data_IF_532378883329
#
_entry.id   IF_532378883329
#
_cell.length_a   1.000
_cell.length_b   1.000
_cell.length_c   1.000
_cell.angle_alpha   90.00
_cell.angle_beta   90.00
_cell.angle_gamma   90.00
#
_symmetry.space_group_name_H-M   'P 1'
#
loop_
_entity.id
_entity.type
_entity.pdbx_description
1 polymer ?
#
# COMPACT_ATOMS: atom_id res chain seq x y z
N UNK A 1 -45.96 22.20 37.86
CA UNK A 1 -44.33 22.58 36.79
C UNK A 1 -43.01 22.00 37.43
N UNK A 2 -43.29 21.35 38.64
CA UNK A 2 -42.06 20.05 39.11
C UNK A 2 -41.59 19.27 37.92
N UNK A 3 -42.72 18.46 37.16
CA UNK A 3 -42.21 17.43 36.56
C UNK A 3 -41.90 17.97 35.47
N UNK A 4 -42.00 18.91 34.80
CA UNK A 4 -41.18 19.24 33.41
C UNK A 4 -40.03 19.93 33.62
N UNK A 5 -39.50 20.34 34.86
CA UNK A 5 -38.12 20.89 34.87
C UNK A 5 -37.23 19.24 34.90
N UNK A 6 -37.76 18.27 35.46
CA UNK A 6 -36.94 17.00 35.82
C UNK A 6 -37.20 16.51 34.51
N UNK A 7 -37.73 16.37 33.23
CA UNK A 7 -37.88 16.06 32.17
C UNK A 7 -36.63 17.00 30.99
N UNK A 8 -36.74 18.22 31.50
CA UNK A 8 -35.69 18.88 30.30
C UNK A 8 -34.26 18.24 31.19
N UNK A 9 -33.87 18.24 32.34
CA UNK A 9 -32.67 18.11 33.20
C UNK A 9 -32.42 16.50 32.47
N UNK A 10 -33.17 16.20 32.41
CA UNK A 10 -32.74 13.90 31.83
C UNK A 10 -32.32 14.37 30.46
N UNK A 11 -33.06 15.34 29.49
CA UNK A 11 -33.12 15.62 28.12
C UNK A 11 -31.48 15.93 27.84
N UNK A 12 -30.94 17.16 28.59
CA UNK A 12 -29.87 17.77 28.70
C UNK A 12 -28.73 16.57 28.74
N UNK A 13 -28.81 16.05 30.02
CA UNK A 13 -27.89 14.87 30.54
C UNK A 13 -27.75 13.81 29.37
N UNK A 14 -28.60 13.09 28.56
CA UNK A 14 -27.99 12.42 27.58
C UNK A 14 -27.72 12.97 26.03
N UNK A 15 -27.68 14.77 25.83
CA UNK A 15 -26.97 15.47 25.08
C UNK A 15 -24.98 15.71 25.44
N UNK A 16 -25.02 15.41 26.80
CA UNK A 16 -23.70 15.63 27.76
C UNK A 16 -22.85 14.34 27.22
N UNK A 17 -23.35 13.29 27.25
CA UNK A 17 -22.00 11.70 27.45
C UNK A 17 -22.59 11.55 25.89
N UNK A 18 -23.19 12.17 24.39
CA UNK A 18 -23.43 11.12 23.12
C UNK A 18 -22.32 12.20 22.25
N UNK A 19 -20.93 11.43 23.05
CA UNK A 19 -19.58 11.79 21.95
C UNK A 19 -19.67 10.82 20.72
N UNK A 20 -19.52 11.72 19.36
CA UNK A 20 -19.76 11.10 18.45
C UNK A 20 -18.15 10.29 18.34
N UNK A 21 -18.25 8.84 18.25
CA UNK A 21 -16.85 7.99 18.27
C UNK A 21 -16.77 8.16 16.92
N UNK A 22 -16.03 9.21 16.39
CA UNK A 22 -15.62 8.44 14.72
C UNK A 22 -15.08 7.14 14.26
N UNK A 23 -15.56 6.33 14.16
CA UNK A 23 -15.27 4.94 13.79
C UNK A 23 -13.42 5.31 13.16
N UNK A 24 -12.66 5.15 13.95
CA UNK A 24 -11.17 5.22 12.95
C UNK A 24 -10.91 4.12 12.35
N UNK A 25 -10.84 4.20 11.07
CA UNK A 25 -10.79 3.04 10.40
C UNK A 25 -9.12 2.80 10.63
N UNK A 26 -9.05 1.69 11.38
CA UNK A 26 -7.67 1.08 11.75
C UNK A 26 -6.83 1.11 10.39
N UNK A 27 -5.98 2.43 10.69
CA UNK A 27 -4.77 2.29 10.04
C UNK A 27 -3.58 1.71 10.51
N UNK A 28 -3.47 0.75 9.74
CA UNK A 28 -2.69 -0.37 9.86
C UNK A 28 -1.15 0.23 9.18
N UNK A 29 -0.31 0.22 10.10
CA UNK A 29 1.57 1.01 9.27
C UNK A 29 2.29 -0.41 9.74
N UNK A 30 2.29 -0.78 8.78
CA UNK A 30 3.97 -1.88 8.83
C UNK A 30 5.17 -1.19 8.59
N UNK A 31 6.00 -1.41 8.81
CA UNK A 31 7.38 -0.72 8.99
C UNK A 31 8.26 -2.40 8.44
N UNK A 32 8.70 -1.51 7.16
CA UNK A 32 9.77 -2.09 6.18
C UNK A 32 11.24 -1.68 5.67
N UNK A 33 12.04 -2.94 5.32
CA UNK A 33 13.19 -1.99 4.36
C UNK A 33 12.57 -2.31 2.77
N UNK A 34 12.50 -0.85 3.03
CA UNK A 34 12.35 -0.97 1.01
C UNK A 34 13.45 -0.96 -0.01
N UNK A 35 13.73 -1.70 -0.82
CA UNK A 35 15.00 -1.53 -2.11
C UNK A 35 13.91 -1.61 -3.65
N UNK A 36 14.49 -0.51 -3.80
CA UNK A 36 13.68 -0.30 -5.17
C UNK A 36 14.58 0.00 -6.13
N UNK A 37 15.13 -0.75 -7.18
CA UNK A 37 16.06 -0.85 -8.09
C UNK A 37 15.32 -0.74 -9.39
N UNK A 38 15.20 0.66 -9.72
CA UNK A 38 14.96 0.95 -11.62
C UNK A 38 16.43 1.56 -12.26
N UNK A 39 16.29 1.86 -13.19
CA UNK A 39 17.62 2.00 -14.26
C UNK A 39 17.32 4.04 -13.79
N UNK A 40 16.20 4.45 -13.74
CA UNK A 40 16.83 5.80 -13.13
C UNK A 40 16.37 6.04 -11.33
N UNK A 41 16.50 4.88 -10.61
CA UNK A 41 16.21 5.03 -9.45
C UNK A 41 16.82 4.00 -8.70
N UNK A 42 17.24 4.21 -7.27
CA UNK A 42 18.31 3.09 -6.75
C UNK A 42 17.41 3.90 -4.87
N UNK A 43 16.82 2.76 -4.65
CA UNK A 43 16.84 2.88 -3.04
C UNK A 43 16.86 1.89 -1.73
N UNK A 44 17.42 2.07 -0.76
CA UNK A 44 17.32 1.01 0.15
C UNK A 44 17.48 1.61 1.26
N UNK A 45 16.25 2.04 1.99
CA UNK A 45 15.95 2.65 3.04
C UNK A 45 14.32 2.33 3.71
N UNK A 46 14.43 2.57 5.04
CA UNK A 46 13.22 2.28 5.93
C UNK A 46 11.43 3.04 5.41
N UNK A 47 10.62 1.91 4.93
CA UNK A 47 9.35 2.42 4.65
C UNK A 47 8.03 1.99 5.65
N UNK A 48 7.55 2.82 5.44
CA UNK A 48 5.82 2.54 5.64
C UNK A 48 4.90 2.11 4.72
N UNK A 49 4.14 1.23 5.22
CA UNK A 49 3.03 0.56 4.12
C UNK A 49 1.87 1.28 5.29
N UNK A 50 1.07 1.98 4.62
CA UNK A 50 -0.32 2.59 5.20
C UNK A 50 -1.38 2.07 4.47
N UNK A 51 -2.25 1.19 5.02
CA UNK A 51 -3.72 1.06 4.30
C UNK A 51 -4.70 1.39 4.68
N UNK A 52 -5.31 1.49 3.83
CA UNK A 52 -7.25 1.99 4.42
C UNK A 52 -7.83 1.71 3.56
N UNK A 53 -9.46 1.52 3.84
CA UNK A 53 -10.27 1.23 2.99
C UNK A 53 -9.86 1.11 0.86
N UNK A 54 -9.74 2.19 1.22
CA UNK A 54 -9.80 2.57 -1.12
C UNK A 54 -8.23 3.04 -1.04
N UNK A 55 -7.28 3.09 -0.26
CA UNK A 55 -5.94 3.76 -0.20
C UNK A 55 -4.72 3.13 0.38
N UNK A 56 -3.69 2.80 -0.43
CA UNK A 56 -2.34 2.60 -0.52
C UNK A 56 -1.25 3.49 -0.38
N UNK A 57 -0.87 3.57 0.60
CA UNK A 57 0.28 4.84 1.18
C UNK A 57 1.27 4.45 1.51
N UNK A 58 2.75 4.03 0.20
CA UNK A 58 4.06 3.63 0.77
C UNK A 58 4.64 5.22 1.32
N UNK A 59 5.46 5.73 2.09
CA UNK A 59 6.34 5.90 2.78
C UNK A 59 7.63 5.59 2.41
N UNK A 60 8.80 6.21 2.34
CA UNK A 60 10.01 6.42 2.26
C UNK A 60 10.82 7.15 2.99
N UNK A 61 11.07 6.84 4.12
CA UNK A 61 12.45 7.88 4.61
C UNK A 61 13.47 7.48 4.51
N UNK A 62 14.63 8.93 4.21
CA UNK A 62 15.94 8.26 3.93
C UNK A 62 16.53 9.59 4.94
N UNK A 63 17.52 9.40 6.23
CA UNK A 63 17.84 10.36 7.10
C UNK A 63 16.78 11.15 7.35
N UNK A 64 15.33 10.79 8.06
CA UNK A 64 14.41 10.92 8.92
C UNK A 64 13.24 12.19 7.59
N UNK A 65 13.76 12.25 6.17
CA UNK A 65 13.12 12.75 5.23
C UNK A 65 12.28 11.67 4.71
N UNK A 66 10.96 12.22 4.28
CA UNK A 66 10.16 11.88 3.40
C UNK A 66 10.35 11.82 2.35
N UNK A 67 11.71 10.86 1.44
CA UNK A 67 11.95 11.22 -0.26
C UNK A 67 11.26 10.42 -1.06
N UNK A 68 10.43 9.75 -0.71
CA UNK A 68 8.77 8.97 -1.36
C UNK A 68 7.73 8.78 -1.11
N UNK A 69 6.74 9.87 -1.19
CA UNK A 69 5.67 9.44 -0.74
C UNK A 69 4.44 9.05 -1.74
N UNK A 70 4.23 7.73 -2.14
CA UNK A 70 3.63 7.06 -2.79
C UNK A 70 1.93 6.39 -2.86
N UNK A 71 0.91 7.17 -3.20
CA UNK A 71 -0.45 7.12 -2.90
C UNK A 71 -0.76 6.51 -4.18
N UNK A 72 -1.50 5.40 -3.90
CA UNK A 72 -2.37 4.34 -4.69
C UNK A 72 -3.84 4.25 -4.25
N UNK A 73 -4.50 5.23 -5.07
CA UNK A 73 -6.17 5.69 -4.64
C UNK A 73 -6.69 4.74 -6.41
N UNK A 74 -7.92 6.06 -7.33
CA UNK A 74 -8.02 6.38 -8.24
C UNK A 74 -6.96 6.41 -9.38
N UNK A 75 -6.37 7.33 -9.17
CA UNK A 75 -4.75 7.54 -9.59
C UNK A 75 -3.69 6.87 -8.71
N UNK A 76 -2.26 7.15 -9.47
CA UNK A 76 -0.93 6.95 -8.37
C UNK A 76 0.03 8.27 -8.34
N UNK A 77 0.09 8.67 -7.55
CA UNK A 77 0.67 9.78 -7.10
C UNK A 77 1.82 9.58 -5.96
N UNK A 78 3.10 10.24 -6.67
CA UNK A 78 4.05 10.11 -6.52
C UNK A 78 4.65 11.33 -5.91
N UNK A 79 5.14 12.19 -4.52
CA UNK A 79 5.52 13.39 -3.79
C UNK A 79 5.09 14.55 -4.71
N UNK A 80 3.70 14.15 -4.72
CA UNK A 80 2.30 15.31 -5.57
C UNK A 80 2.20 15.25 -7.18
N UNK A 81 2.82 14.46 -7.49
CA UNK A 81 2.67 14.50 -9.03
C UNK A 81 1.70 13.11 -9.05
N UNK A 82 0.50 13.35 -9.61
CA UNK A 82 -0.20 12.28 -10.41
C UNK A 82 -0.34 12.15 -11.89
N UNK A 83 -0.69 10.34 -11.77
CA UNK A 83 -0.77 10.28 -13.13
C UNK A 83 -1.34 8.92 -13.07
N UNK A 84 -2.53 8.70 -14.18
CA UNK A 84 -3.21 7.89 -14.69
C UNK A 84 -2.54 6.55 -14.28
N UNK A 85 -3.25 5.31 -13.81
CA UNK A 85 -2.68 4.24 -13.36
C UNK A 85 -1.74 3.62 -14.34
N UNK A 86 -2.49 3.21 -14.96
CA UNK A 86 -1.56 2.48 -16.77
C UNK A 86 -0.13 3.79 -17.39
N UNK A 87 -0.23 4.60 -17.43
CA UNK A 87 0.90 5.85 -17.55
C UNK A 87 1.74 5.81 -16.51
N UNK A 88 1.61 5.77 -15.03
CA UNK A 88 2.48 5.67 -13.83
C UNK A 88 2.91 4.05 -13.89
N UNK A 89 2.66 2.98 -14.49
CA UNK A 89 3.13 1.72 -14.20
C UNK A 89 3.87 2.08 -15.70
N UNK A 90 3.70 2.41 -16.92
CA UNK A 90 4.31 2.34 -18.16
C UNK A 90 5.70 2.91 -17.81
N UNK A 91 5.88 4.09 -17.35
CA UNK A 91 6.87 5.22 -16.70
C UNK A 91 7.54 4.00 -15.20
N UNK A 92 6.53 3.71 -14.78
CA UNK A 92 7.24 3.12 -13.32
C UNK A 92 8.64 2.11 -13.74
N UNK A 93 7.83 0.62 -14.52
CA UNK A 93 7.84 -0.67 -14.81
C UNK A 93 8.98 -0.71 -16.21
N UNK A 94 8.88 0.63 -17.15
CA UNK A 94 8.98 0.61 -18.49
C UNK A 94 8.55 0.09 -19.69
N UNK A 95 7.27 -0.57 -19.18
CA UNK A 95 6.69 -1.60 -19.89
C UNK A 95 5.03 -1.27 -19.35
N UNK A 96 3.89 -1.24 -20.35
CA UNK A 96 2.87 -1.23 -20.15
C UNK A 96 1.99 -2.21 -19.17
N UNK A 97 1.73 -1.74 -18.03
CA UNK A 97 0.99 -3.14 -17.27
C UNK A 97 -0.12 -2.19 -17.18
N UNK A 98 -1.70 -3.33 -16.75
CA UNK A 98 -2.78 -2.76 -16.09
C UNK A 98 -2.60 -2.21 -14.72
N UNK A 99 -3.90 -1.41 -14.73
CA UNK A 99 -4.22 -0.18 -13.51
C UNK A 99 -3.96 -0.46 -12.28
N UNK A 100 -4.10 -1.94 -11.70
CA UNK A 100 -4.11 -2.29 -10.20
C UNK A 100 -1.94 -2.79 -10.03
N UNK A 101 -1.48 -3.31 -11.09
CA UNK A 101 -0.43 -3.91 -10.95
C UNK A 101 0.57 -3.83 -10.16
N UNK A 102 0.82 -2.17 -10.10
CA UNK A 102 1.79 -1.61 -8.49
C UNK A 102 1.01 -2.29 -7.23
N UNK A 103 -0.72 -1.70 -7.24
CA UNK A 103 -0.79 -2.30 -5.98
C UNK A 103 -1.33 -3.68 -5.73
N UNK A 104 -1.66 -4.13 -6.66
CA UNK A 104 -1.17 -5.91 -6.30
C UNK A 104 0.27 -6.06 -5.48
N UNK A 105 1.17 -5.44 -6.07
CA UNK A 105 2.94 -6.13 -5.53
C UNK A 105 2.26 -5.71 -4.21
N UNK A 106 1.78 -4.38 -4.00
CA UNK A 106 2.18 -3.46 -2.89
C UNK A 106 1.13 -4.87 -1.44
N UNK A 107 -0.09 -4.50 -2.11
CA UNK A 107 -0.85 -5.50 -1.48
C UNK A 107 -0.58 -7.55 -1.05
N UNK A 108 0.75 -7.89 -2.07
CA UNK A 108 0.71 -9.28 -2.20
C UNK A 108 0.19 -10.11 -2.33
N UNK A 109 -0.89 -9.21 -3.49
CA UNK A 109 -1.96 -10.26 -4.42
C UNK A 109 -1.03 -10.96 -5.46
N UNK A 110 -1.61 -12.23 -6.08
CA UNK A 110 -1.04 -13.06 -7.49
C UNK A 110 -1.27 -12.01 -8.51
N UNK A 111 -0.36 -11.84 -9.25
CA UNK A 111 -0.36 -10.50 -10.90
C UNK A 111 -1.24 -11.58 -11.95
N UNK A 112 -2.04 -10.99 -12.98
CA UNK A 112 -2.24 -11.36 -13.99
C UNK A 112 -3.43 -12.70 -13.57
N UNK A 113 -4.55 -11.89 -12.48
CA UNK A 113 -5.23 -13.13 -12.22
C UNK A 113 -4.89 -14.79 -12.09
N UNK A 114 -3.79 -14.76 -11.13
CA UNK A 114 -2.77 -15.80 -10.87
C UNK A 114 -1.90 -17.10 -11.66
N UNK A 115 -1.62 -15.90 -12.68
CA UNK A 115 -0.85 -17.11 -13.68
C UNK A 115 0.56 -17.30 -12.98
N UNK A 116 0.60 -18.76 -12.82
CA UNK A 116 1.61 -19.42 -12.52
C UNK A 116 2.06 -19.53 -10.89
N UNK A 117 1.18 -19.27 -10.01
CA UNK A 117 1.16 -18.89 -8.75
C UNK A 117 1.27 -20.65 -8.33
N UNK A 118 2.13 -20.78 -7.28
CA UNK A 118 2.28 -21.78 -6.86
C UNK A 118 2.91 -21.35 -5.33
N UNK A 119 1.74 -21.95 -4.52
CA UNK A 119 1.95 -21.64 -3.18
C UNK A 119 2.63 -22.49 -2.53
N UNK A 120 3.25 -21.84 -1.06
CA UNK A 120 4.11 -22.16 -0.48
C UNK A 120 3.68 -22.43 1.30
N UNK A 121 4.49 -22.81 1.99
CA UNK A 121 4.02 -22.59 3.69
C UNK A 121 3.37 -21.36 4.04
N UNK A 122 3.97 -20.24 3.37
CA UNK A 122 4.03 -18.91 3.81
C UNK A 122 3.71 -17.65 3.39
N UNK A 123 3.05 -18.52 1.88
CA UNK A 123 2.35 -17.65 0.59
C UNK A 123 3.19 -18.22 -0.35
N UNK A 124 3.76 -17.65 -1.70
CA UNK A 124 3.41 -17.93 -2.97
C UNK A 124 4.88 -17.17 -3.65
N UNK A 125 4.80 -18.42 -4.63
CA UNK A 125 6.17 -17.57 -6.01
C UNK A 125 4.97 -17.78 -7.74
N UNK A 126 4.97 -16.85 -7.98
CA UNK A 126 4.88 -16.96 -9.51
C UNK A 126 6.43 -16.41 -10.80
N UNK A 127 6.64 -17.36 -11.67
CA UNK A 127 7.26 -16.88 -12.99
C UNK A 127 6.07 -16.82 -13.99
N UNK A 128 6.59 -15.65 -14.57
CA UNK A 128 5.48 -15.08 -15.80
C UNK A 128 6.34 -14.96 -16.81
N UNK A 129 7.38 -15.90 -17.05
CA UNK A 129 8.23 -15.71 -17.90
C UNK A 129 7.85 -14.98 -19.31
N UNK A 130 6.25 -15.03 -19.83
CA UNK A 130 6.61 -14.07 -20.72
C UNK A 130 6.78 -12.71 -20.60
N UNK A 131 6.87 -12.24 -19.20
CA UNK A 131 7.12 -10.59 -18.82
C UNK A 131 8.63 -10.39 -18.21
N UNK A 132 9.66 -11.69 -18.32
CA UNK A 132 10.58 -12.20 -17.72
C UNK A 132 10.59 -11.78 -16.29
N UNK A 133 9.19 -11.97 -15.63
CA UNK A 133 8.80 -11.52 -14.04
C UNK A 133 9.16 -12.43 -12.73
N UNK A 134 9.55 -12.53 -12.36
CA UNK A 134 10.03 -13.37 -11.10
C UNK A 134 9.18 -12.76 -10.05
N UNK A 135 7.90 -13.18 -9.01
CA UNK A 135 7.81 -12.39 -8.28
C UNK A 135 7.28 -13.37 -7.08
N UNK A 136 7.49 -13.53 -5.31
CA UNK A 136 7.80 -14.10 -4.51
C UNK A 136 7.03 -13.00 -3.59
N UNK A 137 6.18 -13.97 -2.65
CA UNK A 137 5.78 -13.60 -1.44
C UNK A 137 6.05 -14.30 -0.11
N UNK A 138 6.09 -13.80 1.03
CA UNK A 138 6.17 -15.03 2.03
C UNK A 138 6.31 -13.86 3.05
N UNK A 139 5.14 -14.38 3.87
CA UNK A 139 4.54 -13.90 5.05
C UNK A 139 4.17 -12.19 4.80
N UNK A 140 4.84 -11.03 5.48
CA UNK A 140 4.59 -9.50 5.03
C UNK A 140 6.00 -9.47 3.94
N UNK A 141 6.62 -10.26 3.76
CA UNK A 141 7.93 -10.17 2.60
C UNK A 141 7.85 -9.99 1.00
N UNK A 142 7.81 -9.07 0.48
CA UNK A 142 7.92 -8.82 -1.21
C UNK A 142 9.14 -9.37 -2.07
N UNK A 143 9.36 -9.72 -2.88
CA UNK A 143 10.31 -9.92 -3.95
C UNK A 143 9.69 -10.25 -5.47
N UNK A 144 9.77 -8.47 -5.71
CA UNK A 144 9.14 -8.42 -7.40
C UNK A 144 10.77 -8.42 -7.95
N UNK A 145 10.68 -8.98 -9.45
CA UNK A 145 11.82 -9.12 -10.08
C UNK A 145 11.51 -9.02 -11.50
N UNK A 146 11.70 -8.35 -12.49
CA UNK A 146 11.43 -8.07 -13.49
C UNK A 146 13.03 -7.74 -14.62
N UNK A 147 13.88 -8.51 -15.30
CA UNK A 147 14.50 -9.05 -15.61
C UNK A 147 15.25 -8.42 -16.58
N UNK A 148 14.04 -7.83 -17.60
CA UNK A 148 14.03 -7.59 -19.24
C UNK A 148 14.00 -6.25 -18.63
N UNK A 149 13.71 -5.07 -17.98
CA UNK A 149 13.59 -3.89 -17.74
C UNK A 149 14.58 -3.54 -16.58
N UNK A 150 15.09 -4.47 -15.51
CA UNK A 150 16.11 -4.26 -14.87
C UNK A 150 15.39 -3.99 -13.83
N UNK A 151 14.22 -4.12 -12.98
CA UNK A 151 13.52 -3.79 -12.02
C UNK A 151 13.66 -4.76 -10.69
N UNK A 152 14.11 -4.06 -9.62
CA UNK A 152 13.94 -4.59 -8.20
C UNK A 152 13.12 -4.18 -7.50
N UNK A 153 11.70 -4.79 -6.82
CA UNK A 153 11.17 -4.18 -5.78
C UNK A 153 11.45 -5.12 -4.57
N UNK A 154 12.01 -5.22 -3.67
CA UNK A 154 12.24 -6.27 -2.31
C UNK A 154 11.37 -5.13 -1.27
N UNK A 155 10.62 -5.80 -0.01
CA UNK A 155 10.17 -5.38 0.85
C UNK A 155 10.18 -6.24 1.92
N UNK A 156 10.89 -5.83 3.32
CA UNK A 156 11.33 -7.22 3.80
C UNK A 156 10.80 -6.23 5.36
N UNK A 157 9.97 -7.17 6.26
CA UNK A 157 9.48 -6.49 7.65
C UNK A 157 10.49 -6.35 8.63
N UNK A 158 10.30 -5.12 8.91
CA UNK A 158 11.42 -4.80 9.95
C UNK A 158 11.01 -5.37 11.51
N UNK A 159 11.63 -6.21 11.99
CA UNK A 159 11.49 -6.62 13.64
C UNK A 159 12.15 -6.03 14.21
#
# INVERSE_FOLDING_TARGET
>A
MKKFAKFALAALACLAFGGCTALQSQKTSDKFIVTILTPPLKINDVGFLHKSANQLNLQIYSSGVNTVNLKINDKICMNGACFEKKEFNKKFFLEERYDDFFAEILERKPLYDGANVMTNSCGFIQDISKYSIKYEVCGKNIGFFDTKNRIKIIIKELK
#
